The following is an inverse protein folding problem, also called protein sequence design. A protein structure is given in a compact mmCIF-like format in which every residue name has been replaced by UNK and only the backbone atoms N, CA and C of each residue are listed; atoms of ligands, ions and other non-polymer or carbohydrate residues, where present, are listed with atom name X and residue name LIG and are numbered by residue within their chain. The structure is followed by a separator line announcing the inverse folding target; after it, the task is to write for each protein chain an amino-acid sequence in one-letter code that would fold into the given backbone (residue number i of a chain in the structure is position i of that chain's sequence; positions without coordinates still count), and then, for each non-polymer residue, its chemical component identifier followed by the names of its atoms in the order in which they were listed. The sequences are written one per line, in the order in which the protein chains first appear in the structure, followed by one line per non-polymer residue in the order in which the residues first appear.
data_IF_464574115752
#
_entry.id   IF_464574115752
#
_cell.length_a   1.000
_cell.length_b   1.000
_cell.length_c   1.000
_cell.angle_alpha   90.00
_cell.angle_beta   90.00
_cell.angle_gamma   90.00
#
_symmetry.space_group_name_H-M   'P 1'
#
loop_
_entity.id
_entity.type
_entity.pdbx_description
1 polymer ?
#
# COMPACT_ATOMS: atom_id res chain seq x y z
N UNK A 1 25.74 26.62 5.30
CA UNK A 1 25.63 25.35 4.95
C UNK A 1 24.49 24.95 3.95
N UNK A 2 24.89 24.74 2.58
CA UNK A 2 23.69 24.66 2.11
C UNK A 2 22.76 23.27 2.53
N UNK A 3 21.81 22.77 3.19
CA UNK A 3 21.35 21.32 3.33
C UNK A 3 20.28 21.64 1.44
N UNK A 4 21.25 20.91 0.49
CA UNK A 4 20.18 20.60 -0.67
C UNK A 4 18.84 19.47 0.28
N UNK A 5 18.01 19.78 -0.20
CA UNK A 5 16.63 19.29 0.12
C UNK A 5 16.79 18.26 -1.23
N UNK A 6 16.91 16.70 -0.53
CA UNK A 6 17.28 15.59 -1.79
C UNK A 6 15.60 15.18 -1.59
N UNK A 7 15.52 15.36 -3.13
CA UNK A 7 13.94 15.41 -4.17
C UNK A 7 13.77 13.81 -3.79
N UNK A 8 13.36 13.18 -3.11
CA UNK A 8 12.88 12.01 -2.93
C UNK A 8 12.31 11.33 -4.28
N UNK A 9 12.77 11.03 -5.45
CA UNK A 9 12.52 10.56 -6.76
C UNK A 9 11.91 8.75 -6.26
N UNK A 10 10.96 8.63 -7.20
CA UNK A 10 10.49 7.28 -7.06
C UNK A 10 9.93 6.54 -8.60
N UNK A 11 10.26 5.73 -8.63
CA UNK A 11 10.12 4.79 -10.11
C UNK A 11 8.52 4.05 -10.25
N UNK A 12 8.25 5.01 -10.69
CA UNK A 12 6.24 4.44 -10.85
C UNK A 12 6.70 3.29 -12.92
N UNK A 13 6.06 1.80 -11.99
CA UNK A 13 6.20 0.94 -13.44
C UNK A 13 4.99 0.76 -13.71
N UNK A 14 4.19 1.09 -14.98
CA UNK A 14 3.34 -0.47 -15.62
C UNK A 14 3.87 -1.34 -16.01
N UNK A 15 2.73 -2.30 -16.04
CA UNK A 15 3.04 -3.73 -16.69
C UNK A 15 1.59 -4.29 -17.20
N UNK A 16 1.54 -5.20 -18.07
CA UNK A 16 0.59 -5.62 -18.28
C UNK A 16 1.19 -7.22 -19.04
N UNK A 17 0.46 -7.93 -18.89
CA UNK A 17 1.21 -9.58 -19.42
C UNK A 17 -0.28 -10.60 -18.92
N UNK A 18 0.11 -11.92 -19.05
CA UNK A 18 -0.42 -12.97 -18.80
C UNK A 18 0.39 -13.50 -17.68
N UNK A 19 -0.45 -14.50 -16.48
CA UNK A 19 -0.50 -15.63 -15.77
C UNK A 19 -1.02 -16.73 -16.66
N UNK A 20 0.32 -17.84 -16.44
CA UNK A 20 -0.22 -19.22 -17.37
C UNK A 20 -0.50 -19.34 -19.04
N UNK A 21 -0.09 -17.88 -19.65
CA UNK A 21 -0.48 -17.51 -21.27
C UNK A 21 -1.62 -17.16 -20.99
N UNK A 22 -2.65 -17.20 -20.01
CA UNK A 22 -3.97 -17.03 -20.13
C UNK A 22 -4.91 -16.06 -19.44
N UNK A 23 -4.29 -15.71 -18.41
CA UNK A 23 -5.13 -14.94 -17.37
C UNK A 23 -4.40 -13.49 -17.56
N UNK A 24 -4.94 -12.34 -18.56
CA UNK A 24 -4.62 -11.14 -18.55
C UNK A 24 -4.70 -10.38 -17.34
N UNK A 25 -3.53 -9.74 -17.07
CA UNK A 25 -2.91 -8.36 -16.00
C UNK A 25 -3.01 -7.54 -15.97
N UNK A 26 -2.99 -6.53 -15.59
CA UNK A 26 -2.12 -5.50 -15.57
C UNK A 26 -1.48 -5.16 -14.32
N UNK A 27 -0.52 -4.41 -14.21
CA UNK A 27 0.11 -4.36 -12.81
C UNK A 27 0.98 -2.83 -12.56
N UNK A 28 0.73 -2.04 -11.04
CA UNK A 28 0.97 -1.09 -11.31
C UNK A 28 1.66 -0.83 -9.80
N UNK A 29 3.24 -0.56 -9.96
CA UNK A 29 4.25 -0.55 -8.69
C UNK A 29 4.88 0.62 -8.49
N UNK A 30 4.99 0.72 -7.07
CA UNK A 30 5.67 2.25 -6.97
C UNK A 30 6.76 1.55 -6.41
N UNK A 31 8.33 2.07 -6.52
CA UNK A 31 9.64 1.44 -5.94
C UNK A 31 10.18 2.69 -5.86
N UNK A 32 10.73 2.19 -4.64
CA UNK A 32 11.08 3.45 -3.37
C UNK A 32 12.78 2.76 -2.83
N UNK A 33 14.09 3.07 -3.21
CA UNK A 33 14.76 2.15 -3.28
C UNK A 33 14.68 0.50 -3.60
N UNK A 34 14.55 -0.04 -2.43
CA UNK A 34 14.39 -1.75 -2.61
C UNK A 34 12.69 -2.22 -2.51
N UNK A 35 12.01 -0.78 -1.52
CA UNK A 35 10.53 -1.33 -1.16
C UNK A 35 9.59 -0.94 -2.48
N UNK A 36 8.66 -2.13 -2.72
CA UNK A 36 7.89 -2.10 -3.59
C UNK A 36 6.38 -2.16 -3.04
N UNK A 37 5.87 -1.02 -3.02
CA UNK A 37 4.37 -1.00 -2.94
C UNK A 37 3.45 -0.81 -4.88
N UNK A 38 2.65 -1.40 -4.50
CA UNK A 38 1.41 -1.49 -6.07
C UNK A 38 -0.06 -1.92 -5.70
N UNK A 39 0.08 -2.83 -7.11
CA UNK A 39 -1.11 -3.40 -7.25
C UNK A 39 -1.29 -4.52 -8.39
N UNK A 40 -2.16 -5.03 -8.40
CA UNK A 40 -2.58 -5.87 -9.99
C UNK A 40 -3.79 -6.24 -10.14
N UNK A 41 -4.12 -6.25 -11.28
CA UNK A 41 -5.85 -6.66 -11.06
C UNK A 41 -5.76 -7.15 -12.68
N UNK A 42 -7.07 -8.09 -12.31
CA UNK A 42 -7.29 -9.12 -13.69
C UNK A 42 -8.55 -8.22 -14.37
N UNK A 43 -8.00 -7.85 -15.66
CA UNK A 43 -8.97 -7.12 -16.39
C UNK A 43 -10.53 -7.33 -16.74
N UNK A 44 -10.94 -8.68 -16.46
CA UNK A 44 -11.91 -9.22 -16.37
C UNK A 44 -12.97 -8.92 -15.35
N UNK A 45 -12.23 -8.96 -13.82
CA UNK A 45 -12.62 -8.46 -12.66
C UNK A 45 -12.44 -7.18 -12.25
N UNK A 46 -11.84 -6.31 -12.62
CA UNK A 46 -11.29 -4.48 -11.83
C UNK A 46 -11.25 -4.89 -10.85
N UNK A 47 -11.03 -5.72 -10.01
CA UNK A 47 -10.60 -5.64 -8.52
C UNK A 47 -9.03 -4.99 -8.46
N UNK A 48 -8.78 -4.19 -7.53
CA UNK A 48 -7.15 -4.32 -7.35
C UNK A 48 -7.20 -5.16 -6.67
N UNK A 49 -5.87 -6.04 -6.45
CA UNK A 49 -5.32 -6.86 -5.57
C UNK A 49 -4.10 -6.58 -5.27
N UNK A 50 -3.95 -5.75 -3.76
CA UNK A 50 -2.40 -4.89 -3.56
C UNK A 50 -1.60 -5.73 -3.56
N UNK A 51 -0.09 -5.38 -4.19
CA UNK A 51 1.20 -5.71 -3.55
C UNK A 51 2.38 -5.18 -2.74
N UNK A 52 2.81 -5.84 -2.24
CA UNK A 52 3.59 -5.32 -1.39
C UNK A 52 5.34 -6.47 -1.71
N UNK A 53 6.48 -5.78 -0.99
CA UNK A 53 7.52 -6.43 -1.31
C UNK A 53 8.78 -5.76 -1.54
N UNK A 54 9.93 -6.35 -2.40
CA UNK A 54 10.95 -5.77 -2.54
C UNK A 54 12.02 -6.15 -3.47
N UNK A 55 12.39 -5.27 -4.25
CA UNK A 55 13.03 -5.26 -5.80
C UNK A 55 14.30 -5.36 -5.12
N UNK A 56 15.70 -6.50 -5.26
CA UNK A 56 16.76 -6.33 -4.92
C UNK A 56 17.73 -7.43 -5.91
N UNK A 57 18.88 -6.58 -6.70
CA UNK A 57 19.68 -7.50 -7.82
C UNK A 57 18.48 -7.37 -8.88
N UNK A 58 17.66 -6.42 -9.44
CA UNK A 58 16.61 -7.42 -10.67
C UNK A 58 15.84 -7.85 -10.06
N UNK A 59 15.86 -8.87 -9.01
CA UNK A 59 15.26 -10.11 -8.25
C UNK A 59 14.01 -9.11 -7.41
N UNK A 60 12.76 -9.59 -7.88
CA UNK A 60 11.58 -9.00 -7.49
C UNK A 60 11.10 -9.90 -6.42
N UNK A 61 10.23 -9.79 -5.54
CA UNK A 61 9.61 -10.53 -4.30
C UNK A 61 7.87 -9.53 -3.98
N UNK A 62 6.56 -10.11 -4.38
CA UNK A 62 5.39 -9.38 -3.99
C UNK A 62 4.52 -10.16 -3.04
N UNK A 63 4.35 -9.67 -2.33
CA UNK A 63 3.31 -10.10 -1.81
C UNK A 63 1.39 -9.90 -1.87
N UNK A 64 0.60 -10.60 -2.57
CA UNK A 64 -0.55 -10.11 -2.42
C UNK A 64 -0.91 -10.32 -0.83
N UNK A 65 -1.01 -9.91 0.15
CA UNK A 65 -1.20 -8.93 1.50
C UNK A 65 -2.25 -8.51 1.77
N UNK A 66 -3.47 -9.34 1.97
CA UNK A 66 -4.36 -8.74 2.98
C UNK A 66 -4.05 -9.21 4.49
N UNK A 67 -3.05 -9.87 4.96
CA UNK A 67 -3.33 -9.97 6.48
C UNK A 67 -1.93 -9.59 7.11
N UNK A 68 -1.81 -10.08 8.53
CA UNK A 68 -0.30 -9.07 8.90
C UNK A 68 0.82 -10.00 9.02
N UNK A 69 0.86 -10.88 8.12
CA UNK A 69 2.63 -12.01 8.24
C UNK A 69 3.22 -11.17 7.34
N UNK A 70 4.25 -11.29 7.77
CA UNK A 70 5.91 -10.94 7.15
C UNK A 70 6.32 -11.83 5.96
N UNK A 71 5.64 -13.32 6.58
CA UNK A 71 6.53 -14.36 5.41
C UNK A 71 5.51 -14.44 4.12
N UNK A 72 6.20 -14.23 2.81
CA UNK A 72 5.59 -14.86 1.60
C UNK A 72 4.34 -15.77 1.56
N UNK A 73 3.72 -15.99 1.14
CA UNK A 73 2.31 -16.77 1.31
C UNK A 73 1.65 -16.63 -0.30
N UNK A 74 1.31 -15.80 -0.57
CA UNK A 74 1.10 -15.95 -2.17
C UNK A 74 1.59 -14.62 -2.97
N UNK A 75 1.47 -14.24 -4.07
CA UNK A 75 1.70 -13.58 -5.04
C UNK A 75 2.70 -13.57 -6.22
N UNK A 76 3.84 -12.89 -6.56
CA UNK A 76 5.13 -12.90 -7.67
C UNK A 76 6.32 -12.91 -7.09
N UNK A 77 6.98 -13.81 -7.76
CA UNK A 77 8.63 -13.46 -7.80
C UNK A 77 9.41 -14.27 -8.82
N UNK A 78 10.13 -13.24 -9.18
CA UNK A 78 10.47 -13.12 -10.42
C UNK A 78 11.95 -11.90 -10.52
N UNK A 79 12.20 -11.92 -11.86
CA UNK A 79 13.48 -10.65 -12.47
C UNK A 79 12.61 -9.96 -13.14
N UNK A 80 12.65 -8.96 -12.48
CA UNK A 80 12.10 -7.21 -12.81
C UNK A 80 13.59 -6.73 -13.96
N UNK A 81 13.34 -6.49 -14.97
CA UNK A 81 14.62 -6.02 -16.01
C UNK A 81 13.93 -4.84 -16.60
N UNK A 82 14.67 -4.07 -17.75
CA UNK A 82 14.34 -2.97 -18.07
C UNK A 82 12.74 -2.96 -18.86
N UNK A 83 12.78 -3.76 -19.59
CA UNK A 83 11.32 -3.93 -20.42
C UNK A 83 10.54 -4.87 -20.20
N UNK A 84 10.76 -6.03 -19.03
CA UNK A 84 9.81 -6.85 -18.63
C UNK A 84 10.15 -7.42 -17.32
N UNK A 85 9.27 -7.97 -16.97
CA UNK A 85 8.87 -9.31 -15.74
C UNK A 85 8.95 -10.58 -16.02
N UNK A 86 9.59 -11.50 -15.79
CA UNK A 86 9.77 -12.63 -15.80
C UNK A 86 9.82 -13.59 -14.48
N UNK A 87 8.34 -14.30 -14.30
CA UNK A 87 8.44 -15.24 -12.97
C UNK A 87 7.46 -15.83 -12.88
N UNK A 88 7.08 -16.21 -11.27
CA UNK A 88 5.82 -17.05 -11.12
C UNK A 88 4.97 -16.16 -9.83
N UNK A 89 3.27 -16.67 -10.68
CA UNK A 89 2.53 -16.28 -9.38
C UNK A 89 2.17 -17.46 -8.77
N UNK A 90 2.60 -17.90 -7.16
CA UNK A 90 2.59 -18.44 -6.09
C UNK A 90 1.41 -18.63 -5.20
N UNK A 91 1.21 -19.56 -5.12
CA UNK A 91 0.26 -19.73 -3.80
C UNK A 91 0.60 -20.59 -3.01
N UNK A 92 1.12 -20.79 -1.94
CA UNK A 92 1.91 -21.64 -0.93
C UNK A 92 0.58 -22.56 -0.25
N UNK A 93 -0.28 -22.02 0.10
CA UNK A 93 -1.66 -22.66 0.87
C UNK A 93 -2.14 -23.73 -0.33
N UNK A 94 -1.85 -23.46 -1.60
CA UNK A 94 -2.41 -24.18 -2.20
C UNK A 94 -1.69 -25.19 -2.97
N UNK A 95 0.01 -25.00 -2.91
CA UNK A 95 0.68 -25.46 -3.54
C UNK A 95 0.57 -25.19 -5.13
N UNK A 96 0.15 -24.06 -5.54
CA UNK A 96 0.10 -24.15 -6.88
C UNK A 96 1.38 -22.72 -7.23
N UNK A 97 1.74 -23.14 -8.44
CA UNK A 97 2.92 -22.33 -9.16
C UNK A 97 2.59 -22.19 -10.47
N UNK A 98 1.87 -20.72 -10.89
CA UNK A 98 1.88 -20.53 -12.62
C UNK A 98 3.01 -19.55 -13.07
N UNK A 99 3.03 -19.67 -14.59
CA UNK A 99 4.68 -18.58 -14.85
C UNK A 99 3.83 -17.69 -15.32
N UNK A 100 4.19 -16.03 -15.17
CA UNK A 100 4.08 -15.04 -15.34
C UNK A 100 4.97 -14.27 -16.43
N UNK A 101 4.50 -13.66 -17.33
CA UNK A 101 5.58 -12.46 -18.00
C UNK A 101 4.46 -11.61 -18.34
N UNK A 102 5.39 -10.49 -18.32
CA UNK A 102 4.50 -9.04 -18.38
C UNK A 102 5.84 -7.83 -19.25
N UNK A 103 4.98 -7.22 -19.88
CA UNK A 103 5.85 -6.74 -20.56
C UNK A 103 5.71 -5.31 -19.50
N UNK A 104 7.12 -4.07 -19.80
CA UNK A 104 6.83 -3.16 -19.30
C UNK A 104 6.06 -2.00 -20.07
N UNK A 105 4.94 -1.56 -19.91
CA UNK A 105 4.32 -0.40 -20.51
C UNK A 105 4.71 1.12 -20.42
N UNK A 106 5.26 0.99 -19.35
CA UNK A 106 6.16 2.40 -19.00
C UNK A 106 6.76 2.20 -17.43
N UNK A 107 7.71 2.78 -17.04
CA UNK A 107 8.69 3.27 -16.95
C UNK A 107 9.16 4.64 -16.15
N UNK A 108 8.97 5.68 -15.07
CA UNK A 108 8.61 6.99 -14.96
C UNK A 108 9.47 7.05 -13.95
N UNK A 109 10.55 8.08 -13.37
CA UNK A 109 11.01 8.80 -12.12
C UNK A 109 9.66 9.88 -12.18
N UNK A 110 9.19 9.51 -11.10
CA UNK A 110 7.99 10.76 -10.57
C UNK A 110 8.75 11.37 -9.15
N UNK A 111 8.60 13.03 -9.28
CA UNK A 111 9.08 13.45 -8.23
C UNK A 111 7.46 13.90 -7.56
N UNK A 112 7.19 13.73 -6.66
CA UNK A 112 6.39 13.31 -5.73
C UNK A 112 6.13 15.18 -5.71
N UNK A 113 4.72 15.49 -5.90
CA UNK A 113 4.02 17.10 -5.73
C UNK A 113 4.01 17.86 -4.16
N UNK A 114 3.70 18.61 -4.36
CA UNK A 114 3.61 19.05 -2.63
C UNK A 114 2.08 18.56 -2.04
N UNK A 115 1.45 18.07 -2.92
CA UNK A 115 0.16 17.71 -2.39
C UNK A 115 0.33 16.09 -2.07
N UNK A 116 1.18 15.41 -2.79
CA UNK A 116 1.00 13.92 -2.43
C UNK A 116 2.43 14.07 -1.14
N UNK A 117 3.09 14.88 -1.47
CA UNK A 117 4.21 15.23 0.07
C UNK A 117 3.20 15.24 1.68
N UNK A 118 2.14 15.80 0.86
CA UNK A 118 1.32 16.63 2.41
C UNK A 118 0.57 15.39 2.83
N UNK A 119 0.13 14.55 1.64
CA UNK A 119 -0.53 13.61 2.47
C UNK A 119 -0.04 12.01 2.62
N UNK A 120 1.41 11.86 1.93
CA UNK A 120 1.78 10.94 2.11
C UNK A 120 3.02 11.09 3.44
N UNK A 121 3.06 9.53 4.89
CA UNK A 121 3.70 9.85 5.70
C UNK A 121 3.13 8.61 6.70
N UNK A 122 3.96 8.67 7.79
CA UNK A 122 3.57 8.33 9.19
C UNK A 122 2.45 9.15 9.83
N UNK A 123 1.75 8.51 10.58
CA UNK A 123 0.96 9.40 11.63
C UNK A 123 0.67 8.35 12.67
N UNK A 124 0.44 9.16 13.66
CA UNK A 124 0.39 8.87 15.10
C UNK A 124 -1.36 9.46 15.77
N UNK A 125 -1.89 9.03 15.92
CA UNK A 125 -3.48 8.91 16.56
C UNK A 125 -3.39 10.17 17.71
N UNK A 126 -3.87 11.04 17.48
CA UNK A 126 -3.70 12.04 18.75
C UNK A 126 -3.68 11.46 20.09
N UNK A 127 -4.55 10.43 20.50
CA UNK A 127 -4.70 9.89 21.39
C UNK A 127 -3.68 8.97 22.37
N UNK A 128 -2.45 8.63 20.91
CA UNK A 128 -1.15 8.29 21.65
C UNK A 128 -0.84 7.79 23.01
N UNK A 129 -0.80 7.35 23.58
CA UNK A 129 -0.72 7.18 25.49
C UNK A 129 0.14 5.91 25.60
N UNK A 130 0.32 5.55 26.86
CA UNK A 130 0.56 4.61 27.54
C UNK A 130 -0.58 3.24 27.49
N UNK A 131 -1.81 3.84 27.42
CA UNK A 131 -2.59 2.61 27.46
C UNK A 131 -3.54 2.55 26.07
N UNK A 132 -3.54 3.31 24.87
CA UNK A 132 -3.71 3.50 23.70
C UNK A 132 -2.52 3.26 22.61
N UNK A 133 -2.77 3.15 21.75
CA UNK A 133 -1.68 3.83 20.71
C UNK A 133 -2.86 3.28 19.16
N UNK A 134 -2.44 3.93 17.81
CA UNK A 134 -3.38 4.31 16.91
C UNK A 134 -1.96 4.95 16.01
N UNK A 135 -1.81 3.70 14.85
CA UNK A 135 -1.20 4.42 14.00
C UNK A 135 -1.01 4.25 12.47
N UNK A 136 -0.97 5.13 11.60
CA UNK A 136 -1.48 5.08 10.00
C UNK A 136 0.00 5.32 9.05
N UNK A 137 -0.01 4.94 8.07
CA UNK A 137 1.30 5.17 7.18
C UNK A 137 0.55 5.06 5.82
N UNK A 138 0.56 5.97 5.04
CA UNK A 138 -0.40 6.38 3.34
C UNK A 138 1.40 6.37 2.85
N UNK A 139 1.49 5.99 2.00
CA UNK A 139 2.17 5.46 1.05
C UNK A 139 2.09 5.50 -0.50
N UNK A 140 1.94 7.19 -1.23
CA UNK A 140 1.82 7.13 -2.81
C UNK A 140 2.26 6.13 -3.74
N UNK A 141 1.55 4.91 -4.24
CA UNK A 141 1.40 4.21 -5.39
C UNK A 141 1.77 5.12 -6.65
N UNK A 142 0.21 5.22 -7.33
CA UNK A 142 0.32 6.47 -8.76
C UNK A 142 -0.69 6.85 -8.92
N UNK A 143 -1.08 7.95 -9.23
CA UNK A 143 -2.29 8.63 -9.36
C UNK A 143 -3.17 9.17 -8.57
N UNK A 144 -4.09 8.42 -8.33
CA UNK A 144 -5.09 8.81 -6.63
C UNK A 144 -4.65 7.56 -6.03
N UNK A 145 -3.74 6.47 -5.92
CA UNK A 145 -3.91 5.54 -5.32
C UNK A 145 -2.63 5.54 -4.22
N UNK A 146 -3.25 4.91 -2.93
CA UNK A 146 -2.25 5.35 -1.93
C UNK A 146 -1.82 4.22 -1.09
N UNK A 147 -1.57 3.27 -1.09
CA UNK A 147 -1.41 2.02 0.05
C UNK A 147 -1.14 2.73 1.65
N UNK A 148 -2.21 1.84 2.22
CA UNK A 148 -2.16 2.50 3.54
C UNK A 148 -1.78 1.33 5.16
N UNK A 149 -1.47 1.54 5.98
CA UNK A 149 -1.33 0.62 6.83
C UNK A 149 -1.93 1.08 8.04
N UNK A 150 -3.33 0.84 8.81
CA UNK A 150 -3.66 1.32 9.74
C UNK A 150 -3.51 0.30 11.16
N UNK A 151 -3.17 0.96 12.40
CA UNK A 151 -3.46 -0.01 13.49
C UNK A 151 -3.89 0.86 14.26
N UNK A 152 -4.40 -0.32 15.31
CA UNK A 152 -4.77 -0.01 16.99
C UNK A 152 -4.70 -1.02 18.02
N UNK A 153 -4.52 0.02 19.17
CA UNK A 153 -4.10 -1.17 20.40
C UNK A 153 -4.26 -0.40 21.77
N UNK A 154 -4.94 -1.29 22.48
CA UNK A 154 -5.10 -1.19 23.88
C UNK A 154 -4.33 -1.49 24.98
N UNK A 155 -3.70 -1.46 26.29
CA UNK A 155 -3.65 -2.12 27.18
C UNK A 155 -4.51 -3.02 27.90
N UNK A 156 -5.81 -3.28 27.54
CA UNK A 156 -7.44 -3.99 27.93
C UNK A 156 -7.04 -5.15 26.93
N UNK A 157 -6.33 -5.12 26.03
CA UNK A 157 -6.30 -6.27 24.85
C UNK A 157 -6.88 -6.00 23.72
N UNK A 158 -7.32 -4.95 23.12
CA UNK A 158 -7.98 -4.58 22.22
C UNK A 158 -7.14 -4.69 20.94
N UNK A 159 -7.51 -4.84 19.82
CA UNK A 159 -6.37 -5.11 18.87
C UNK A 159 -6.57 -4.48 17.64
N UNK A 160 -6.43 -4.17 16.27
CA UNK A 160 -7.21 -3.65 15.34
C UNK A 160 -5.46 -3.41 14.35
N UNK A 161 -6.17 -4.08 13.17
CA UNK A 161 -4.87 -3.83 11.72
C UNK A 161 -5.75 -3.90 10.55
N UNK A 162 -5.59 -3.26 9.78
CA UNK A 162 -6.08 -2.88 8.59
C UNK A 162 -5.18 -2.72 7.35
N UNK A 163 -5.21 -3.22 6.14
CA UNK A 163 -4.38 -2.06 4.98
C UNK A 163 -5.07 -2.64 3.61
N UNK A 164 -4.69 -1.61 3.11
CA UNK A 164 -5.43 -1.69 1.57
C UNK A 164 -5.05 -0.32 0.58
N UNK A 165 -5.89 0.00 -0.51
CA UNK A 165 -5.49 1.01 -1.30
C UNK A 165 -6.56 1.92 -1.22
N UNK A 166 -5.99 2.89 -0.09
CA UNK A 166 -7.58 4.13 -0.97
C UNK A 166 -7.01 5.16 -2.08
N UNK A 167 -7.99 5.69 -2.63
CA UNK A 167 -8.23 6.01 -3.49
C UNK A 167 -8.61 7.70 -3.11
N UNK A 168 -7.88 8.61 -3.92
CA UNK A 168 -7.32 10.17 -3.14
C UNK A 168 -8.04 11.44 -4.48
N UNK A 169 -8.99 11.58 -4.14
CA UNK A 169 -9.95 12.51 -5.51
C UNK A 169 -8.85 13.95 -5.35
N UNK A 170 -9.29 14.84 -6.44
CA UNK A 170 -8.20 16.22 -6.12
C UNK A 170 -8.58 16.77 -5.05
N UNK A 171 -9.98 16.93 -4.35
CA UNK A 171 -9.58 17.84 -3.08
C UNK A 171 -9.01 16.84 -2.08
N UNK A 172 -8.21 15.88 -2.72
CA UNK A 172 -6.88 15.34 -1.26
C UNK A 172 -7.91 14.40 -0.64
N UNK A 173 -8.81 14.09 -0.32
CA UNK A 173 -10.03 12.98 0.48
C UNK A 173 -10.03 12.12 -0.72
N UNK A 174 -9.36 10.95 0.68
CA UNK A 174 -9.36 9.52 0.55
C UNK A 174 -10.47 8.65 0.83
N UNK A 175 -10.79 7.33 0.07
CA UNK A 175 -11.93 6.25 1.00
C UNK A 175 -11.24 4.79 0.27
N UNK A 176 -11.78 4.57 1.25
CA UNK A 176 -11.24 2.72 0.91
C UNK A 176 -12.88 1.23 1.66
N UNK A 177 -12.70 0.90 0.91
CA UNK A 177 -13.44 0.15 1.18
C UNK A 177 -13.80 -1.28 1.00
N UNK A 178 -14.04 -2.91 1.55
CA UNK A 178 -13.15 -3.62 1.01
C UNK A 178 -15.05 -4.54 0.92
N UNK A 179 -16.13 -4.28 1.42
CA UNK A 179 -17.49 -4.81 1.78
C UNK A 179 -17.03 -5.73 2.48
N UNK A 180 -16.21 -6.43 3.02
CA UNK A 180 -16.06 -8.14 3.83
C UNK A 180 -15.36 -7.19 5.00
N UNK A 181 -14.45 -6.55 5.12
CA UNK A 181 -14.20 -6.35 6.22
C UNK A 181 -14.40 -5.21 7.33
N UNK A 182 -14.59 -3.94 6.16
CA UNK A 182 -14.85 -2.91 6.54
C UNK A 182 -15.72 -1.89 5.23
N UNK A 183 -16.80 -1.73 5.60
CA UNK A 183 -17.75 -1.07 4.27
C UNK A 183 -16.89 -0.21 4.04
N UNK A 184 -16.38 1.11 5.02
CA UNK A 184 -16.17 2.36 4.31
C UNK A 184 -15.16 2.65 5.50
N UNK A 185 -13.65 3.21 4.91
CA UNK A 185 -12.80 4.19 5.46
C UNK A 185 -12.72 5.49 4.96
N UNK A 186 -12.68 6.72 5.13
CA UNK A 186 -12.39 8.01 5.01
C UNK A 186 -11.12 8.55 5.57
N UNK A 187 -10.37 9.10 4.25
CA UNK A 187 -9.05 9.80 5.23
C UNK A 187 -9.15 11.16 4.68
N UNK A 188 -9.30 12.02 5.68
CA UNK A 188 -9.66 13.12 5.93
C UNK A 188 -8.28 14.43 5.47
N UNK A 189 -7.56 14.82 5.29
CA UNK A 189 -6.47 15.68 5.42
C UNK A 189 -6.65 16.57 5.53
N UNK A 190 -6.23 17.57 6.79
CA UNK A 190 -5.49 18.92 6.96
C UNK A 190 -4.43 19.29 6.87
N UNK A 191 -4.26 20.93 7.39
CA UNK A 191 -2.92 21.24 7.06
C UNK A 191 -1.75 20.24 8.13
N UNK A 192 -2.21 19.49 8.96
CA UNK A 192 -1.70 19.20 9.65
C UNK A 192 -1.22 17.62 10.63
N UNK A 193 -3.23 17.42 10.39
CA UNK A 193 -3.73 16.00 10.38
C UNK A 193 -4.29 15.65 9.78
N UNK A 194 -4.40 13.97 9.69
CA UNK A 194 -5.06 13.40 8.95
C UNK A 194 -6.48 12.74 9.87
N UNK A 195 -8.35 12.84 9.36
CA UNK A 195 -9.17 12.47 10.74
C UNK A 195 -9.47 10.91 9.74
N UNK A 196 -9.28 10.12 10.35
CA UNK A 196 -10.28 8.93 9.93
C UNK A 196 -11.31 8.81 10.25
N UNK A 197 -12.25 8.44 9.42
CA UNK A 197 -13.67 8.09 9.69
C UNK A 197 -14.07 6.87 9.50
N UNK A 198 -14.88 5.83 9.91
CA UNK A 198 -15.12 4.68 9.68
C UNK A 198 -16.41 4.05 9.62
N UNK A 199 -16.84 3.54 8.68
CA UNK A 199 -18.56 2.93 8.86
C UNK A 199 -18.18 1.34 8.50
N UNK A 200 -19.20 0.98 9.87
CA UNK A 200 -19.20 -0.74 9.79
C UNK A 200 -18.13 -1.25 9.17
N UNK A 201 -17.22 -0.99 10.59
CA UNK A 201 -15.54 -1.57 10.38
C UNK A 201 -15.15 -2.26 11.65
N UNK A 202 -15.53 -3.92 10.57
CA UNK A 202 -14.91 -4.73 11.64
C UNK A 202 -13.36 -5.72 11.90
N UNK A 203 -12.40 -4.89 11.47
CA UNK A 203 -11.08 -4.85 11.49
C UNK A 203 -10.34 -4.60 12.49
N UNK A 204 -10.97 -4.44 13.28
CA UNK A 204 -10.44 -4.07 14.92
C UNK A 204 -11.54 -5.22 15.71
N UNK A 205 -10.62 -5.42 16.64
CA UNK A 205 -11.60 -5.91 18.38
C UNK A 205 -12.84 -5.10 18.57
N UNK A 206 -13.39 -5.62 19.82
CA UNK A 206 -14.93 -4.99 20.48
C UNK A 206 -13.80 -3.92 21.50
N UNK A 207 -14.39 -2.74 21.37
CA UNK A 207 -14.32 -1.87 21.55
C UNK A 207 -12.70 -0.33 21.24
N UNK A 208 -12.48 -1.20 19.99
CA UNK A 208 -11.82 -0.49 19.12
C UNK A 208 -11.95 0.28 18.00
N UNK A 209 -11.57 1.04 17.68
CA UNK A 209 -11.98 2.48 16.58
C UNK A 209 -10.63 2.71 15.82
N UNK A 210 -10.09 2.77 14.57
CA UNK A 210 -9.85 3.40 13.92
C UNK A 210 -10.16 5.35 13.87
N UNK A 211 -11.39 5.39 14.28
CA UNK A 211 -11.38 6.89 14.09
C UNK A 211 -10.69 7.69 15.13
N UNK A 212 -10.39 8.74 14.47
CA UNK A 212 -9.69 10.12 15.28
C UNK A 212 -9.19 10.66 14.11
N UNK A 213 -8.21 11.94 15.41
CA UNK A 213 -7.18 12.75 14.09
C UNK A 213 -6.20 11.55 14.35
N UNK A 214 -4.78 12.02 13.30
CA UNK A 214 -3.76 11.33 13.29
C UNK A 214 -2.76 12.65 13.03
N UNK A 215 -1.82 12.85 13.84
CA UNK A 215 -0.70 13.91 13.51
C UNK A 215 0.69 12.91 12.51
N UNK A 216 0.77 13.74 12.21
CA UNK A 216 1.87 13.34 10.86
C UNK A 216 3.05 13.21 11.69
N UNK A 217 3.79 12.40 11.49
CA UNK A 217 5.35 12.09 12.15
C UNK A 217 6.12 12.74 11.40
N UNK A 218 7.28 13.08 12.01
CA UNK A 218 8.76 13.64 11.35
C UNK A 218 9.30 12.07 10.82
N UNK A 219 9.62 11.85 9.83
CA UNK A 219 10.54 10.92 9.62
C UNK A 219 11.47 11.04 10.18
N UNK A 220 11.68 10.27 11.30
CA UNK A 220 13.40 10.12 11.80
C UNK A 220 13.80 8.90 10.85
N UNK A 221 14.39 9.46 10.02
CA UNK A 221 15.64 8.37 9.10
C UNK A 221 16.65 7.52 10.48
N UNK A 222 16.17 6.41 10.98
CA UNK A 222 17.35 5.57 11.96
C UNK A 222 18.43 4.95 11.01
#
# INVERSE_FOLDING_TARGET
MNTSAQTSSRTEIQLTGFIAERYPISMTLSIDNENVAGYYYYEKYKTKILLEGQLKDGQITLNESPDLGSEFTMGFKGRLDEDEFNGNWIDIKKNKTLSSHLDVTSKDEITLSEKIKSIEGNYESEYNSETYVGNLKLKFIADQFYYFTLSTGTSSGCTGHLKGIATFNDSGKGTYSNGKKCEKIEFLPSNTTLKIEETDCNAHGMQCSFNGGYKKTEVTDL
#
